data_IF_124204017535
#
_entry.id   IF_124204017535
#
_cell.length_a   1.000
_cell.length_b   1.000
_cell.length_c   1.000
_cell.angle_alpha   90.00
_cell.angle_beta   90.00
_cell.angle_gamma   90.00
#
_symmetry.space_group_name_H-M   'P 1'
#
loop_
_entity.id
_entity.type
_entity.pdbx_description
1 polymer ?
#
# COMPACT_ATOMS: atom_id res chain seq x y z
N UNK A 1 -54.07 24.85 11.37
CA UNK A 1 -52.70 24.49 11.12
C UNK A 1 -51.93 25.02 12.02
N UNK A 2 -50.75 23.81 12.70
CA UNK A 2 -49.80 24.20 13.13
C UNK A 2 -48.82 25.15 12.70
N UNK A 3 -48.23 26.22 13.40
CA UNK A 3 -47.17 26.64 12.97
C UNK A 3 -46.35 26.00 12.62
N UNK A 4 -45.45 25.87 11.85
CA UNK A 4 -44.00 25.09 11.22
C UNK A 4 -42.99 26.13 12.72
N UNK A 5 -42.40 25.01 13.48
CA UNK A 5 -41.21 25.80 14.15
C UNK A 5 -40.34 26.46 13.30
N UNK A 6 -39.56 27.53 13.82
CA UNK A 6 -38.58 28.67 13.76
C UNK A 6 -37.35 27.55 13.72
N UNK A 7 -36.27 27.46 13.11
CA UNK A 7 -35.15 26.89 12.94
C UNK A 7 -34.38 27.25 14.25
N UNK A 8 -34.66 27.91 14.97
CA UNK A 8 -34.10 28.20 16.52
C UNK A 8 -35.18 27.24 18.10
N UNK A 9 -36.57 27.26 17.72
CA UNK A 9 -37.56 26.55 18.08
C UNK A 9 -37.04 24.96 17.78
N UNK A 10 -37.20 24.75 16.78
CA UNK A 10 -36.15 23.38 15.90
C UNK A 10 -35.00 22.65 16.35
N UNK A 11 -33.87 23.44 16.54
CA UNK A 11 -32.67 23.24 17.54
C UNK A 11 -33.25 22.72 18.71
N UNK A 12 -33.62 23.42 19.51
CA UNK A 12 -34.27 23.50 21.45
C UNK A 12 -34.94 21.79 21.03
N UNK A 13 -36.31 21.84 20.32
CA UNK A 13 -36.81 20.63 20.39
C UNK A 13 -35.71 19.33 19.94
N UNK A 14 -35.05 19.69 19.22
CA UNK A 14 -34.39 18.32 18.79
C UNK A 14 -33.11 18.19 19.84
N UNK A 15 -32.88 19.10 20.38
CA UNK A 15 -31.51 18.97 21.86
C UNK A 15 -32.49 18.15 22.75
N UNK A 16 -33.90 18.64 23.40
CA UNK A 16 -34.37 18.23 24.17
C UNK A 16 -35.00 16.62 23.91
N UNK A 17 -35.42 16.39 23.18
CA UNK A 17 -35.38 14.76 22.41
C UNK A 17 -34.45 14.22 22.59
N UNK A 18 -33.43 14.86 22.05
CA UNK A 18 -32.25 13.80 22.01
C UNK A 18 -31.72 13.78 23.26
N UNK A 19 -31.78 14.59 23.96
CA UNK A 19 -31.54 14.73 25.87
C UNK A 19 -32.39 14.17 26.89
N UNK A 20 -33.33 13.88 26.20
CA UNK A 20 -34.05 12.51 26.64
C UNK A 20 -33.62 10.75 26.64
N UNK A 21 -32.94 10.42 26.16
CA UNK A 21 -32.82 9.84 25.37
C UNK A 21 -31.01 9.20 25.54
N UNK A 22 -29.88 10.07 25.17
CA UNK A 22 -28.66 10.14 25.35
C UNK A 22 -27.90 11.08 26.17
N UNK A 23 -26.95 10.78 26.45
CA UNK A 23 -26.01 12.03 27.21
C UNK A 23 -25.41 12.99 26.62
N UNK A 24 -25.31 13.89 26.54
CA UNK A 24 -24.76 15.17 26.06
C UNK A 24 -23.54 15.28 26.47
N UNK A 25 -22.51 15.53 25.36
CA UNK A 25 -21.14 15.17 26.29
C UNK A 25 -20.63 16.59 25.88
N UNK A 26 -19.61 16.90 26.54
CA UNK A 26 -18.93 18.12 27.01
C UNK A 26 -17.56 17.99 25.31
N UNK A 27 -17.23 19.24 24.80
CA UNK A 27 -16.53 19.23 23.59
C UNK A 27 -14.90 18.33 24.25
N UNK A 28 -14.40 18.80 25.17
CA UNK A 28 -13.19 18.04 25.54
C UNK A 28 -12.85 16.54 25.50
N UNK A 29 -14.68 15.64 26.09
CA UNK A 29 -14.48 14.51 26.15
C UNK A 29 -15.36 13.50 24.85
N UNK A 30 -16.05 14.77 24.18
CA UNK A 30 -16.48 14.31 22.38
C UNK A 30 -15.07 14.12 21.96
N UNK A 31 -14.09 15.05 22.13
CA UNK A 31 -12.92 15.34 21.23
C UNK A 31 -11.62 14.10 21.76
N UNK A 32 -11.43 13.64 22.76
CA UNK A 32 -10.82 12.81 23.35
C UNK A 32 -11.22 11.40 23.05
N UNK A 33 -12.64 11.46 23.17
CA UNK A 33 -13.47 10.10 22.36
C UNK A 33 -12.88 9.73 20.41
N UNK A 34 -12.78 11.29 20.66
CA UNK A 34 -12.65 10.88 18.63
C UNK A 34 -11.45 10.43 18.41
N UNK A 35 -10.41 11.17 19.40
CA UNK A 35 -8.78 11.28 19.16
C UNK A 35 -8.35 10.56 20.92
N UNK A 36 -8.00 9.24 21.43
CA UNK A 36 -8.24 8.82 22.67
C UNK A 36 -6.41 9.00 22.78
N UNK A 37 -6.48 9.09 24.21
CA UNK A 37 -4.77 9.73 24.77
C UNK A 37 -3.86 8.82 24.09
N UNK A 38 -2.58 9.16 23.36
CA UNK A 38 -1.53 8.95 22.74
C UNK A 38 -2.09 9.12 21.21
N UNK A 39 -3.20 9.13 20.79
CA UNK A 39 -3.29 9.82 19.35
C UNK A 39 -2.34 10.62 18.67
N UNK A 40 -1.89 11.81 19.34
CA UNK A 40 -1.22 12.90 18.75
C UNK A 40 0.40 13.03 19.40
N UNK A 41 0.74 14.30 18.86
CA UNK A 41 2.08 14.21 19.56
C UNK A 41 1.90 14.92 20.78
N UNK A 42 2.64 15.30 21.92
CA UNK A 42 3.09 15.67 23.08
C UNK A 42 3.46 16.75 22.76
N UNK A 43 2.49 18.18 23.13
CA UNK A 43 3.60 20.01 22.57
C UNK A 43 4.93 19.62 23.19
N UNK A 44 5.49 20.31 22.36
CA UNK A 44 7.20 20.75 22.27
C UNK A 44 7.47 19.13 22.11
N UNK A 45 7.09 18.23 22.08
CA UNK A 45 7.75 16.27 22.01
C UNK A 45 7.53 15.65 20.56
N UNK A 46 8.95 16.49 19.87
CA UNK A 46 8.56 16.35 18.40
C UNK A 46 9.53 15.00 18.14
N UNK A 47 10.12 14.17 19.18
CA UNK A 47 10.55 12.70 19.39
C UNK A 47 9.35 11.69 19.19
N UNK A 48 8.34 12.18 19.55
CA UNK A 48 6.77 11.21 19.57
C UNK A 48 6.62 10.98 17.90
N UNK A 49 6.87 11.94 16.53
CA UNK A 49 6.94 11.26 15.32
C UNK A 49 5.38 10.88 15.26
N UNK A 50 4.55 11.45 15.65
CA UNK A 50 3.11 11.35 15.23
C UNK A 50 2.46 12.36 14.85
N UNK A 51 1.52 11.78 14.25
CA UNK A 51 0.19 12.94 13.40
C UNK A 51 -0.32 13.33 14.62
N UNK A 52 -1.00 14.74 13.83
CA UNK A 52 -1.83 15.60 15.15
C UNK A 52 -3.22 15.81 14.25
N UNK A 53 -3.80 16.12 15.40
CA UNK A 53 -5.04 17.11 15.02
C UNK A 53 -4.89 18.33 14.18
N UNK A 54 -5.62 18.70 13.43
CA UNK A 54 -5.84 20.32 12.56
C UNK A 54 -7.53 20.98 13.00
N UNK A 55 -7.02 22.00 13.66
CA UNK A 55 -8.46 22.50 13.54
C UNK A 55 -8.39 24.02 12.69
N UNK A 56 -9.37 24.30 11.65
CA UNK A 56 -9.03 25.40 10.40
C UNK A 56 -10.08 26.66 11.16
N UNK A 57 -9.45 27.51 12.10
CA UNK A 57 -10.75 28.88 12.39
C UNK A 57 -10.53 29.53 11.31
N UNK A 58 -11.68 30.10 11.68
CA UNK A 58 -11.83 31.35 10.10
C UNK A 58 -12.80 32.67 11.06
N UNK A 59 -11.21 33.84 10.88
CA UNK A 59 -11.90 35.01 11.64
C UNK A 59 -11.57 35.93 10.89
N UNK A 60 -11.91 37.00 10.58
CA UNK A 60 -12.02 38.13 9.63
C UNK A 60 -11.54 37.82 7.83
N UNK A 61 -12.46 36.61 7.77
CA UNK A 61 -12.36 36.14 6.45
C UNK A 61 -10.43 35.47 6.38
N UNK A 62 -10.00 35.18 7.07
CA UNK A 62 -8.78 34.75 7.29
C UNK A 62 -8.71 33.27 8.06
N UNK A 63 -8.55 32.07 7.26
CA UNK A 63 -8.61 30.80 7.65
C UNK A 63 -7.32 30.62 7.85
N UNK A 64 -7.06 30.35 9.39
CA UNK A 64 -5.86 29.67 10.41
C UNK A 64 -5.89 28.63 10.82
N UNK A 65 -4.72 27.59 10.70
CA UNK A 65 -5.23 26.39 11.02
C UNK A 65 -4.46 26.42 12.41
N UNK A 66 -4.65 25.10 13.18
CA UNK A 66 -4.32 25.41 14.73
C UNK A 66 -3.88 23.38 14.85
N UNK A 67 -2.60 23.66 15.30
CA UNK A 67 -2.31 22.03 15.41
C UNK A 67 -2.75 22.13 16.94
N UNK A 68 -3.40 20.46 16.96
CA UNK A 68 -4.05 19.93 18.24
C UNK A 68 -3.49 18.80 19.07
N UNK A 69 -2.68 19.29 19.88
CA UNK A 69 -1.47 17.92 20.46
C UNK A 69 -2.48 17.21 21.49
N UNK A 70 -1.80 16.06 22.09
CA UNK A 70 -2.85 14.87 22.60
C UNK A 70 -3.17 15.80 24.14
N UNK A 71 -2.68 16.41 24.85
CA UNK A 71 -3.63 17.43 25.72
C UNK A 71 -4.90 17.88 25.27
N UNK A 72 -5.47 18.13 24.09
CA UNK A 72 -6.23 18.50 23.82
C UNK A 72 -6.83 19.81 24.39
N UNK A 73 -5.40 20.55 24.53
CA UNK A 73 -5.82 22.43 25.33
C UNK A 73 -6.25 22.98 24.08
N UNK A 74 -6.44 23.24 22.80
CA UNK A 74 -6.54 24.05 21.72
C UNK A 74 -8.43 24.09 21.92
N UNK A 75 -8.73 22.71 22.10
CA UNK A 75 -10.34 22.82 22.26
C UNK A 75 -11.22 23.39 23.18
N UNK A 76 -10.42 23.99 24.20
CA UNK A 76 -10.72 24.81 25.27
C UNK A 76 -10.81 26.27 24.79
N UNK A 77 -9.46 26.19 24.15
CA UNK A 77 -9.53 27.82 23.55
C UNK A 77 -10.30 27.92 22.25
N UNK A 78 -11.07 27.43 21.36
CA UNK A 78 -11.94 27.47 20.62
C UNK A 78 -13.17 27.60 20.54
N UNK A 79 -13.94 26.99 21.99
CA UNK A 79 -14.96 26.94 22.47
C UNK A 79 -16.00 28.34 22.57
N UNK A 80 -16.48 28.36 21.80
CA UNK A 80 -17.95 29.37 21.76
C UNK A 80 -17.29 30.18 20.07
N UNK A 81 -16.30 29.72 19.85
CA UNK A 81 -15.45 30.71 18.11
C UNK A 81 -16.89 30.85 17.25
N UNK A 82 -16.70 31.59 16.11
CA UNK A 82 -17.94 31.79 15.65
C UNK A 82 -18.14 30.71 14.71
N UNK A 83 -16.83 30.24 14.07
CA UNK A 83 -16.12 29.28 12.97
C UNK A 83 -15.08 28.50 13.34
N UNK A 84 -15.23 27.48 13.97
CA UNK A 84 -14.03 26.21 13.59
C UNK A 84 -14.74 24.93 13.28
N UNK A 85 -13.52 24.52 12.50
CA UNK A 85 -13.88 23.12 11.64
C UNK A 85 -12.70 21.87 12.31
N UNK A 86 -13.09 20.73 12.22
CA UNK A 86 -12.24 19.68 12.85
C UNK A 86 -12.48 18.59 11.39
N UNK A 87 -11.84 17.60 11.02
CA UNK A 87 -12.15 16.12 10.78
C UNK A 87 -11.92 15.36 11.43
N UNK A 88 -12.01 13.85 11.62
CA UNK A 88 -11.82 12.62 12.49
C UNK A 88 -10.05 12.62 11.60
N UNK A 89 -9.54 13.06 11.19
CA UNK A 89 -8.19 12.82 10.61
C UNK A 89 -6.78 13.17 11.26
N UNK A 90 -5.99 12.63 11.83
CA UNK A 90 -4.59 13.17 12.07
C UNK A 90 -3.76 13.04 10.86
N UNK A 91 -2.88 14.35 10.62
CA UNK A 91 -1.88 15.45 9.64
C UNK A 91 -0.82 15.26 10.24
N UNK A 92 -0.23 14.86 9.34
CA UNK A 92 1.76 14.92 9.24
C UNK A 92 1.89 16.63 9.35
N UNK A 93 2.61 16.96 9.92
CA UNK A 93 3.11 18.65 9.90
C UNK A 93 1.64 19.24 10.11
N UNK A 94 1.83 21.13 9.18
CA UNK A 94 0.81 21.91 9.64
C UNK A 94 -0.81 22.15 8.97
N UNK A 95 -0.36 21.58 7.79
CA UNK A 95 -1.98 21.33 6.61
C UNK A 95 -2.50 20.38 6.59
N UNK A 96 -3.82 20.89 6.34
CA UNK A 96 -4.74 19.69 6.48
C UNK A 96 -4.91 19.54 4.93
N UNK A 97 -4.36 18.75 4.01
CA UNK A 97 -4.31 18.38 3.10
C UNK A 97 -4.02 16.47 2.84
N UNK A 98 -4.55 16.21 1.63
CA UNK A 98 -4.95 14.79 1.42
C UNK A 98 -3.52 14.25 1.93
N UNK A 99 -2.31 14.80 1.65
CA UNK A 99 -0.68 13.87 1.15
C UNK A 99 -0.54 14.65 2.81
N UNK A 100 -0.86 15.26 3.40
CA UNK A 100 -0.35 14.88 4.77
C UNK A 100 -1.30 14.49 6.05
N UNK A 101 -2.60 13.91 5.52
CA UNK A 101 -3.05 12.88 6.16
C UNK A 101 -2.59 11.48 6.14
N UNK A 102 -2.77 11.23 7.63
CA UNK A 102 -1.87 9.83 8.14
C UNK A 102 -3.38 8.81 8.73
N UNK A 103 -4.01 9.42 9.20
CA UNK A 103 -5.06 8.48 10.27
C UNK A 103 -6.12 9.17 10.44
N UNK A 104 -7.20 7.78 9.67
CA UNK A 104 -9.07 8.42 10.15
C UNK A 104 -9.02 7.56 11.60
N UNK A 105 -9.59 8.58 11.77
CA UNK A 105 -10.43 7.93 13.43
C UNK A 105 -11.63 7.60 13.14
N UNK A 106 -12.45 8.38 12.41
CA UNK A 106 -14.01 7.80 12.59
C UNK A 106 -14.58 8.39 11.15
N UNK A 107 -15.63 8.34 10.30
CA UNK A 107 -16.35 9.04 9.49
C UNK A 107 -17.17 9.92 10.56
N UNK A 108 -17.50 10.58 9.29
CA UNK A 108 -18.73 11.69 9.97
C UNK A 108 -19.40 12.18 8.62
N UNK A 109 -20.72 11.76 8.38
CA UNK A 109 -21.84 12.58 7.36
C UNK A 109 -22.60 13.70 8.08
N UNK A 110 -22.53 14.18 7.12
CA UNK A 110 -23.12 15.60 7.35
C UNK A 110 -24.67 15.59 6.64
N UNK A 111 -25.80 15.56 7.52
CA UNK A 111 -26.75 15.32 7.03
C UNK A 111 -27.84 16.17 7.46
N UNK A 112 -28.37 17.05 5.90
CA UNK A 112 -28.93 18.68 6.04
C UNK A 112 -30.55 18.00 5.69
N UNK A 113 -31.67 19.27 6.30
CA UNK A 113 -33.20 18.83 6.17
C UNK A 113 -33.54 17.93 6.98
N UNK A 114 -32.89 17.80 8.12
CA UNK A 114 -33.34 17.04 9.23
C UNK A 114 -34.69 17.48 10.21
N UNK A 115 -35.98 17.47 9.88
CA UNK A 115 -36.75 17.89 10.85
C UNK A 115 -36.80 17.09 12.32
N UNK A 116 -38.10 16.91 13.16
CA UNK A 116 -38.26 16.31 14.29
C UNK A 116 -38.84 14.83 13.68
N UNK A 117 -39.73 14.68 12.45
CA UNK A 117 -39.84 13.52 11.92
C UNK A 117 -38.30 13.06 11.72
N UNK A 118 -37.76 13.15 10.83
CA UNK A 118 -36.58 12.65 9.93
C UNK A 118 -35.61 12.33 11.36
N UNK A 119 -35.35 13.21 12.11
CA UNK A 119 -34.89 12.64 13.60
C UNK A 119 -35.25 11.62 14.25
N UNK A 120 -36.40 11.67 13.97
CA UNK A 120 -37.07 10.19 14.50
C UNK A 120 -36.64 8.82 13.54
N UNK A 121 -36.39 9.43 12.43
CA UNK A 121 -36.85 8.09 11.37
C UNK A 121 -35.04 7.89 11.98
N UNK A 122 -34.25 9.16 11.98
CA UNK A 122 -32.59 8.51 12.04
C UNK A 122 -32.92 7.62 12.66
N UNK A 123 -32.98 7.52 13.82
CA UNK A 123 -32.52 6.71 14.80
C UNK A 123 -33.67 5.75 15.07
N UNK A 124 -35.05 5.81 14.39
CA UNK A 124 -35.86 4.16 14.26
C UNK A 124 -34.68 3.70 13.14
N UNK A 125 -34.55 4.29 12.40
CA UNK A 125 -33.39 2.85 10.95
C UNK A 125 -32.24 2.66 11.90
N UNK A 126 -31.65 3.70 12.35
CA UNK A 126 -30.56 2.80 13.65
C UNK A 126 -31.08 1.32 14.04
N UNK A 127 -32.09 1.52 15.21
CA UNK A 127 -32.80 1.15 15.86
C UNK A 127 -33.00 -0.46 15.41
N UNK A 128 -33.43 -0.51 13.70
CA UNK A 128 -34.11 -1.58 13.29
C UNK A 128 -32.85 -1.96 12.21
N UNK A 129 -31.76 -1.80 12.40
CA UNK A 129 -30.27 -1.66 11.35
C UNK A 129 -30.13 -2.11 10.15
N UNK A 130 -31.38 -0.52 9.65
CA UNK A 130 -31.76 -0.13 8.23
C UNK A 130 -30.34 0.75 8.09
N UNK A 131 -29.99 1.38 8.78
CA UNK A 131 -29.16 2.56 8.43
C UNK A 131 -27.68 2.17 9.34
N UNK A 132 -26.32 2.52 10.00
CA UNK A 132 -25.59 2.14 10.42
C UNK A 132 -26.06 3.22 12.06
N UNK A 133 -26.23 2.34 13.11
CA UNK A 133 -25.66 3.27 14.04
C UNK A 133 -24.99 3.83 14.91
N UNK A 134 -24.94 5.51 14.17
CA UNK A 134 -23.83 6.09 15.12
C UNK A 134 -23.59 6.25 16.32
N UNK A 135 -21.98 7.03 16.51
CA UNK A 135 -21.58 6.78 17.90
C UNK A 135 -21.89 7.88 18.25
N UNK A 136 -21.37 9.31 17.65
CA UNK A 136 -22.72 10.08 18.42
C UNK A 136 -23.18 10.87 17.20
N UNK A 137 -24.06 11.67 17.86
CA UNK A 137 -25.34 12.35 16.94
C UNK A 137 -25.10 13.94 17.34
N UNK A 138 -24.67 14.94 16.41
CA UNK A 138 -23.91 16.04 16.90
C UNK A 138 -25.23 16.74 16.19
N UNK A 139 -25.62 17.83 16.67
CA UNK A 139 -26.92 18.64 16.37
C UNK A 139 -26.15 20.33 15.94
N UNK A 140 -25.95 20.28 14.60
CA UNK A 140 -24.82 21.17 14.43
C UNK A 140 -25.72 22.82 13.92
N UNK A 141 -27.48 22.73 14.62
CA UNK A 141 -28.46 23.89 13.93
C UNK A 141 -29.30 23.78 13.29
N UNK A 142 -28.92 23.27 12.42
CA UNK A 142 -29.60 23.19 10.84
C UNK A 142 -30.10 21.82 10.72
N UNK A 143 -28.64 20.84 10.88
CA UNK A 143 -28.68 19.44 10.35
C UNK A 143 -28.07 18.71 11.36
N UNK A 144 -27.88 17.77 11.54
CA UNK A 144 -27.37 16.31 12.49
C UNK A 144 -25.50 16.62 11.92
N UNK A 145 -24.87 16.49 12.64
CA UNK A 145 -23.13 15.30 12.17
C UNK A 145 -23.52 14.38 12.67
N UNK A 146 -23.27 12.89 11.91
CA UNK A 146 -23.53 11.37 12.24
C UNK A 146 -22.10 11.09 12.20
N UNK A 147 -21.26 10.70 13.75
CA UNK A 147 -20.19 10.38 13.67
C UNK A 147 -20.18 8.83 14.18
N UNK A 148 -19.33 7.52 13.16
CA UNK A 148 -18.83 6.67 13.18
C UNK A 148 -17.34 6.72 13.45
N UNK A 149 -17.48 6.44 14.73
CA UNK A 149 -15.47 6.52 15.33
C UNK A 149 -15.37 4.74 15.46
N UNK A 150 -13.69 5.11 14.59
CA UNK A 150 -13.52 3.74 14.48
C UNK A 150 -13.03 2.95 15.66
N UNK A 151 -13.10 2.00 15.88
CA UNK A 151 -12.23 1.06 17.26
C UNK A 151 -10.77 1.35 17.02
N UNK A 152 -10.01 0.98 15.76
CA UNK A 152 -8.74 1.32 15.45
C UNK A 152 -9.10 2.20 14.19
N UNK A 153 -7.79 3.23 14.58
CA UNK A 153 -7.65 4.05 13.23
C UNK A 153 -7.26 3.68 12.18
N UNK A 154 -8.01 3.64 10.91
CA UNK A 154 -7.32 3.22 9.19
C UNK A 154 -6.07 4.42 8.71
N UNK A 155 -5.22 3.91 8.13
CA UNK A 155 -3.96 4.35 7.80
C UNK A 155 -4.02 5.07 6.27
N UNK A 156 -3.81 5.94 6.43
CA UNK A 156 -4.25 6.76 5.04
C UNK A 156 -3.66 6.83 3.61
N UNK A 157 -2.98 5.96 3.64
CA UNK A 157 -2.11 5.26 2.41
C UNK A 157 -2.63 6.20 1.04
N UNK A 158 -1.95 6.52 0.29
CA UNK A 158 -2.28 7.53 -1.21
C UNK A 158 -3.47 6.65 -1.72
N UNK A 159 -3.55 4.81 -1.99
CA UNK A 159 -4.27 4.66 -2.89
C UNK A 159 -4.79 3.99 -1.93
N UNK A 160 -5.58 4.20 -0.69
CA UNK A 160 -6.76 4.19 -0.15
C UNK A 160 -8.03 4.98 0.06
N UNK A 161 -7.22 6.21 -0.35
CA UNK A 161 -8.16 7.69 -0.23
C UNK A 161 -9.27 7.35 -1.20
N UNK A 162 -8.89 6.76 -2.14
CA UNK A 162 -9.75 7.14 -3.62
C UNK A 162 -10.92 5.94 -2.93
N UNK A 163 -10.60 4.57 -2.49
CA UNK A 163 -11.66 3.87 -2.31
C UNK A 163 -12.41 4.18 -0.72
N UNK A 164 -11.96 4.96 0.56
CA UNK A 164 -12.44 5.84 1.35
C UNK A 164 -13.43 6.57 0.73
N UNK A 165 -13.02 7.61 0.08
CA UNK A 165 -13.91 8.73 -0.68
C UNK A 165 -15.50 7.91 -0.91
N UNK A 166 -15.47 6.66 -1.94
CA UNK A 166 -16.37 6.27 -2.38
C UNK A 166 -16.85 4.87 -1.39
N UNK A 167 -16.69 4.52 -0.76
CA UNK A 167 -16.79 3.77 0.42
C UNK A 167 -18.16 5.14 1.12
N UNK A 168 -17.05 6.13 1.75
CA UNK A 168 -18.11 6.78 2.31
C UNK A 168 -19.31 7.79 1.61
N UNK A 169 -18.97 7.51 0.25
CA UNK A 169 -19.90 8.28 -0.39
C UNK A 169 -21.27 7.15 -0.51
N UNK A 170 -21.20 6.05 -0.70
CA UNK A 170 -22.27 5.08 -0.63
C UNK A 170 -22.71 4.86 0.94
N UNK A 171 -21.88 5.27 1.89
CA UNK A 171 -22.61 5.47 3.52
C UNK A 171 -23.90 6.62 3.36
N UNK A 172 -23.40 7.84 2.68
CA UNK A 172 -24.07 9.15 2.68
C UNK A 172 -25.25 8.88 1.97
N UNK A 173 -25.63 7.89 0.85
CA UNK A 173 -26.51 7.66 0.08
C UNK A 173 -27.39 6.67 0.71
N UNK A 174 -26.92 5.96 1.50
CA UNK A 174 -27.25 5.09 2.51
C UNK A 174 -28.32 5.81 4.10
N UNK A 175 -27.86 6.74 4.47
CA UNK A 175 -27.97 7.21 5.76
C UNK A 175 -28.60 8.40 5.30
N UNK A 176 -28.40 9.22 3.75
CA UNK A 176 -29.22 10.12 3.54
C UNK A 176 -30.35 9.81 2.45
N UNK A 177 -31.69 9.59 2.98
CA UNK A 177 -32.80 8.99 2.11
C UNK A 177 -33.91 10.00 2.35
N UNK A 178 -34.95 9.55 1.69
CA UNK A 178 -36.39 10.08 1.70
C UNK A 178 -37.09 10.28 3.13
N UNK A 179 -36.56 9.53 3.94
CA UNK A 179 -37.19 9.04 5.38
C UNK A 179 -36.37 9.96 6.93
N UNK A 180 -35.01 10.17 6.28
CA UNK A 180 -33.68 10.67 7.00
C UNK A 180 -33.15 12.55 6.81
N UNK A 181 -33.88 12.80 5.61
CA UNK A 181 -34.31 14.16 5.16
C UNK A 181 -35.27 14.43 4.60
N UNK A 182 -35.68 15.66 4.79
CA UNK A 182 -36.25 16.44 3.58
C UNK A 182 -35.85 17.01 2.47
N UNK A 183 -34.78 16.57 2.10
CA UNK A 183 -33.88 16.81 0.86
C UNK A 183 -33.65 15.55 0.09
N UNK A 184 -34.61 15.32 -0.72
CA UNK A 184 -35.38 14.35 -1.07
C UNK A 184 -34.26 13.60 -2.65
N UNK A 185 -34.29 14.84 -3.57
CA UNK A 185 -33.66 14.79 -4.70
C UNK A 185 -31.95 14.61 -4.49
N UNK A 186 -31.39 13.37 -5.59
CA UNK A 186 -29.99 13.23 -5.32
C UNK A 186 -28.67 14.65 -5.89
N UNK A 187 -29.47 15.36 -6.40
CA UNK A 187 -28.57 17.28 -6.77
C UNK A 187 -28.74 17.50 -5.36
N UNK A 188 -29.85 17.48 -4.42
CA UNK A 188 -29.40 18.21 -2.99
C UNK A 188 -28.46 17.46 -1.89
N UNK A 189 -28.52 16.11 -2.25
CA UNK A 189 -27.64 15.79 -1.13
C UNK A 189 -26.20 16.11 -1.48
N UNK A 190 -25.59 16.55 -0.46
CA UNK A 190 -23.89 16.86 -0.58
C UNK A 190 -23.11 15.54 -0.09
N UNK A 191 -21.90 15.33 -1.23
CA UNK A 191 -21.12 14.01 -0.96
C UNK A 191 -20.00 14.76 -0.50
N UNK A 192 -19.54 14.33 0.64
CA UNK A 192 -18.63 15.39 1.53
C UNK A 192 -16.99 13.95 1.38
N UNK A 193 -16.17 14.03 0.82
CA UNK A 193 -15.13 13.19 1.15
C UNK A 193 -14.53 13.10 2.45
N UNK A 194 -13.88 12.08 2.95
CA UNK A 194 -13.19 11.95 4.14
C UNK A 194 -12.18 12.86 5.00
N UNK A 195 -11.50 13.71 4.20
CA UNK A 195 -11.02 15.15 4.34
C UNK A 195 -11.78 16.17 5.12
N UNK A 196 -13.57 16.16 4.90
CA UNK A 196 -13.90 17.10 5.34
C UNK A 196 -13.78 17.85 6.61
N UNK A 197 -13.61 19.27 6.66
CA UNK A 197 -13.99 19.54 8.26
C UNK A 197 -15.45 19.84 8.62
N UNK A 198 -15.96 19.43 9.75
CA UNK A 198 -16.61 19.73 10.47
C UNK A 198 -17.38 20.79 11.75
N UNK A 199 -17.89 21.66 11.53
CA UNK A 199 -18.17 22.54 12.74
C UNK A 199 -18.05 21.93 13.80
N UNK A 200 -16.99 22.25 15.06
CA UNK A 200 -16.80 21.61 16.10
C UNK A 200 -17.66 22.08 17.45
N UNK A 201 -17.96 20.60 18.19
CA UNK A 201 -18.47 20.69 19.08
C UNK A 201 -18.60 21.53 20.56
N UNK A 202 -19.03 23.10 20.79
CA UNK A 202 -19.23 23.40 21.46
C UNK A 202 -18.66 25.04 21.04
N UNK A 203 -18.28 25.16 19.41
CA UNK A 203 -18.49 26.09 19.04
C UNK A 203 -19.65 27.14 18.33
N UNK A 204 -20.14 28.02 17.82
CA UNK A 204 -21.44 28.40 17.33
C UNK A 204 -22.29 27.65 16.44
N UNK A 205 -22.97 27.27 16.25
CA UNK A 205 -23.62 26.99 14.86
C UNK A 205 -24.21 28.22 14.50
N UNK A 206 -24.47 28.13 12.48
CA UNK A 206 -24.84 29.17 11.61
C UNK A 206 -26.37 30.36 12.80
N UNK A 207 -27.06 29.45 13.35
CA UNK A 207 -27.98 30.01 14.36
C UNK A 207 -27.65 31.36 15.63
N UNK A 208 -26.16 31.29 15.61
CA UNK A 208 -25.23 31.99 16.75
C UNK A 208 -25.16 31.80 17.91
N UNK A 209 -24.60 32.44 18.79
CA UNK A 209 -23.79 32.31 19.92
C UNK A 209 -24.79 31.86 21.08
N UNK A 210 -26.23 31.48 20.80
CA UNK A 210 -26.96 31.29 22.31
C UNK A 210 -27.27 29.76 21.64
N UNK A 211 -26.93 29.20 20.40
CA UNK A 211 -27.02 27.91 19.57
C UNK A 211 -26.06 27.09 19.58
N UNK A 212 -24.84 26.97 20.34
CA UNK A 212 -23.87 25.78 20.12
C UNK A 212 -24.17 24.55 19.35
N UNK A 213 -22.98 24.12 19.18
CA UNK A 213 -23.08 22.70 18.11
C UNK A 213 -22.84 22.21 19.50
N UNK A 214 -23.55 21.03 19.56
CA UNK A 214 -23.80 19.97 20.75
C UNK A 214 -23.64 18.39 20.57
N UNK A 215 -23.11 17.19 21.43
CA UNK A 215 -22.81 15.73 20.75
C UNK A 215 -23.34 15.36 22.10
N UNK A 216 -24.33 14.33 21.50
CA UNK A 216 -24.85 12.96 22.01
C UNK A 216 -24.18 12.12 21.77
N UNK A 217 -24.03 10.88 23.15
CA UNK A 217 -23.77 9.72 22.74
C UNK A 217 -24.79 8.56 22.35
N UNK A 218 -24.47 8.24 21.34
CA UNK A 218 -25.73 7.34 20.72
C UNK A 218 -25.50 5.82 20.82
N UNK A 219 -23.94 5.51 20.55
CA UNK A 219 -23.96 3.96 20.05
C UNK A 219 -21.84 3.76 20.48
N UNK A 220 -22.09 2.85 19.88
CA UNK A 220 -20.77 2.21 20.32
C UNK A 220 -19.78 2.34 18.97
N UNK A 221 -18.20 2.60 19.32
CA UNK A 221 -17.18 2.75 17.90
C UNK A 221 -17.58 0.75 17.14
N UNK A 222 -17.20 1.76 15.54
CA UNK A 222 -17.61 0.94 14.79
C UNK A 222 -15.99 0.59 13.80
N UNK A 223 -16.23 -0.62 13.34
CA UNK A 223 -15.37 -1.11 12.75
C UNK A 223 -15.88 -0.95 10.78
N UNK A 224 -14.62 -0.75 10.09
CA UNK A 224 -15.04 -0.98 8.68
C UNK A 224 -15.69 -1.99 8.30
N UNK A 225 -15.65 -2.94 8.54
CA UNK A 225 -16.14 -4.03 8.62
C UNK A 225 -17.69 -4.22 8.64
N UNK A 226 -18.38 -3.52 9.82
CA UNK A 226 -19.64 -3.01 10.21
C UNK A 226 -20.26 -2.41 9.26
N UNK A 227 -19.81 -1.32 8.84
CA UNK A 227 -20.22 -0.21 7.55
C UNK A 227 -20.11 -0.88 6.33
N UNK A 228 -19.51 -1.74 5.94
CA UNK A 228 -19.54 -2.12 4.57
C UNK A 228 -20.54 -3.28 5.02
N UNK A 229 -21.15 -3.52 5.88
CA UNK A 229 -22.66 -4.39 6.29
C UNK A 229 -23.39 -3.55 5.07
N UNK A 230 -23.69 -2.00 5.75
CA UNK A 230 -24.57 -0.94 4.87
C UNK A 230 -24.71 -0.68 3.61
N UNK A 231 -23.77 -1.01 3.08
CA UNK A 231 -23.48 -0.73 1.47
C UNK A 231 -24.41 -1.19 0.52
N UNK A 232 -24.91 -0.22 -0.04
CA UNK A 232 -25.51 -0.89 -1.18
C UNK A 232 -25.21 -1.29 -2.43
N UNK A 233 -23.87 -0.54 -3.31
CA UNK A 233 -22.69 -1.72 -3.86
C UNK A 233 -21.59 -1.99 -2.92
N UNK A 234 -21.74 -3.50 -2.73
CA UNK A 234 -20.64 -4.14 -2.20
C UNK A 234 -19.17 -3.75 -2.98
N UNK A 235 -19.37 -3.81 -4.15
CA UNK A 235 -17.64 -3.24 -5.29
C UNK A 235 -17.07 -1.65 -4.05
N UNK A 236 -17.65 -1.28 -3.62
CA UNK A 236 -17.02 0.00 -2.85
C UNK A 236 -16.68 -0.41 -1.46
N UNK A 237 -17.04 -2.03 -1.12
CA UNK A 237 -16.52 -2.13 0.18
C UNK A 237 -15.02 -2.18 0.27
N UNK A 238 -14.18 -1.66 1.38
CA UNK A 238 -13.18 -1.73 1.73
C UNK A 238 -12.45 -2.51 2.43
N UNK A 239 -12.06 -3.29 2.28
CA UNK A 239 -11.25 -4.62 2.38
C UNK A 239 -9.88 -4.64 2.61
N UNK A 240 -9.10 -3.97 1.23
CA UNK A 240 -7.55 -4.16 1.35
C UNK A 240 -7.05 -3.42 2.02
N UNK A 241 -6.78 -3.31 3.24
CA UNK A 241 -6.18 -2.44 4.17
C UNK A 241 -5.81 -3.04 5.29
N UNK A 242 -4.38 -3.09 5.84
CA UNK A 242 -4.00 -3.93 7.18
C UNK A 242 -3.95 -2.85 7.79
N UNK A 243 -4.66 -2.77 9.66
CA UNK A 243 -4.39 -2.35 10.58
C UNK A 243 -2.77 -2.49 10.97
N UNK A 244 -2.16 -1.29 11.46
CA UNK A 244 -0.81 -1.93 11.89
C UNK A 244 -0.73 -2.72 13.13
N UNK A 245 0.41 -3.81 13.18
CA UNK A 245 0.20 -4.37 14.11
C UNK A 245 0.41 -4.08 15.45
N UNK A 246 -0.48 -4.15 16.39
CA UNK A 246 -0.42 -3.96 17.77
C UNK A 246 0.81 -4.71 18.51
N UNK A 247 1.57 -5.56 18.13
CA UNK A 247 2.76 -6.53 18.19
C UNK A 247 3.66 -5.59 18.70
N UNK A 248 3.51 -5.55 20.27
CA UNK A 248 4.62 -4.53 20.60
C UNK A 248 6.25 -5.44 20.36
N UNK A 249 7.08 -4.39 20.62
CA UNK A 249 8.79 -5.22 20.03
C UNK A 249 8.72 -6.34 21.22
N UNK A 250 8.39 -6.20 22.65
CA UNK A 250 8.63 -7.22 23.87
C UNK A 250 7.36 -8.38 23.14
N UNK A 251 6.77 -8.50 22.19
CA UNK A 251 5.60 -9.84 21.84
C UNK A 251 5.99 -9.72 20.36
N UNK A 252 7.09 -9.31 19.93
CA UNK A 252 7.48 -9.71 18.67
C UNK A 252 8.52 -10.24 18.75
N UNK A 253 9.66 -9.71 19.88
CA UNK A 253 10.46 -10.59 20.54
C UNK A 253 10.46 -12.29 21.04
N UNK A 254 8.98 -12.13 21.82
CA UNK A 254 8.74 -13.91 22.36
C UNK A 254 8.45 -14.30 21.02
N UNK A 255 7.58 -13.84 19.66
CA UNK A 255 7.39 -14.71 18.64
C UNK A 255 8.16 -15.20 17.74
N UNK A 256 8.53 -13.16 17.62
CA UNK A 256 10.00 -14.10 16.17
C UNK A 256 11.21 -13.50 16.74
N UNK A 257 11.94 -14.44 17.77
CA UNK A 257 13.54 -14.12 18.34
C UNK A 257 13.92 -13.78 17.39
N UNK A 258 14.60 -14.77 16.71
CA UNK A 258 15.59 -14.61 15.42
C UNK A 258 15.20 -13.23 14.47
N UNK A 259 14.42 -13.07 13.97
CA UNK A 259 13.77 -11.81 13.43
C UNK A 259 14.61 -10.77 14.17
N UNK A 260 14.02 -10.53 15.38
CA UNK A 260 13.78 -9.29 16.34
C UNK A 260 15.18 -9.50 16.25
N UNK A 261 16.41 -10.11 16.54
CA UNK A 261 17.59 -9.96 16.77
C UNK A 261 18.31 -9.51 15.70
N UNK A 262 17.98 -9.99 14.80
CA UNK A 262 18.42 -9.91 13.30
C UNK A 262 18.07 -8.32 13.06
N UNK A 263 16.99 -7.95 12.96
CA UNK A 263 16.44 -6.18 12.36
C UNK A 263 16.36 -5.32 13.63
N UNK A 264 16.15 -5.55 14.72
CA UNK A 264 16.38 -4.96 16.60
C UNK A 264 17.26 -4.73 16.86
N UNK A 265 18.06 -6.07 17.11
CA UNK A 265 19.50 -5.43 17.96
C UNK A 265 20.59 -5.05 17.27
N UNK A 266 20.53 -6.02 16.15
CA UNK A 266 21.62 -6.08 15.12
C UNK A 266 21.87 -5.07 13.90
N UNK A 267 20.63 -4.72 13.46
CA UNK A 267 20.05 -3.66 12.74
C UNK A 267 20.09 -4.24 11.32
N UNK A 268 20.35 -5.43 11.13
CA UNK A 268 20.24 -6.07 9.87
C UNK A 268 19.29 -5.42 8.60
N UNK A 269 19.90 -5.82 7.69
CA UNK A 269 18.64 -5.54 6.30
C UNK A 269 18.28 -6.36 5.87
N UNK A 270 16.91 -6.09 5.66
CA UNK A 270 15.78 -7.12 5.03
C UNK A 270 16.88 -8.00 3.94
N UNK A 271 16.51 -9.57 4.34
CA UNK A 271 16.89 -10.88 3.48
C UNK A 271 16.35 -10.21 1.94
N UNK A 272 17.55 -10.18 0.93
CA UNK A 272 16.83 -10.05 -0.43
C UNK A 272 17.17 -11.17 -1.40
N UNK A 273 16.21 -11.55 -2.91
CA UNK A 273 16.76 -12.40 -3.79
C UNK A 273 17.73 -11.52 -4.21
N UNK A 274 19.11 -12.48 -3.93
CA UNK A 274 20.17 -12.11 -4.64
C UNK A 274 20.22 -12.77 -6.51
N UNK A 275 20.34 -11.71 -7.71
CA UNK A 275 20.16 -11.62 -8.64
C UNK A 275 21.68 -12.22 -9.50
N UNK A 276 21.52 -12.88 -10.52
CA UNK A 276 23.07 -13.34 -10.85
C UNK A 276 23.37 -11.50 -12.19
N UNK A 277 24.32 -11.78 -11.81
CA UNK A 277 25.38 -10.39 -12.43
C UNK A 277 25.02 -10.97 -14.11
N UNK A 278 24.54 -11.83 -14.58
CA UNK A 278 24.01 -11.58 -16.18
C UNK A 278 23.02 -10.63 -16.30
N UNK A 279 22.20 -10.33 -15.61
CA UNK A 279 21.18 -9.72 -15.80
C UNK A 279 21.50 -8.14 -16.29
N UNK A 280 22.64 -7.95 -14.88
CA UNK A 280 23.10 -6.13 -15.51
C UNK A 280 23.85 -6.28 -16.35
N UNK A 281 24.57 -7.15 -17.05
CA UNK A 281 25.47 -7.58 -17.92
C UNK A 281 24.51 -7.42 -20.02
N UNK A 282 23.18 -8.05 -19.40
CA UNK A 282 22.59 -8.44 -20.16
C UNK A 282 22.12 -6.80 -20.75
N UNK A 283 21.55 -6.03 -19.46
CA UNK A 283 20.65 -4.63 -19.62
C UNK A 283 22.05 -3.87 -20.13
N UNK A 284 22.98 -3.43 -19.79
CA UNK A 284 23.93 -2.92 -20.73
C UNK A 284 24.21 -2.97 -21.65
N UNK A 285 24.24 -4.36 -22.15
CA UNK A 285 24.06 -4.47 -23.49
C UNK A 285 23.01 -4.03 -24.25
N UNK A 286 21.62 -4.00 -23.71
CA UNK A 286 20.31 -3.82 -24.35
C UNK A 286 20.06 -2.59 -24.05
N UNK A 287 21.07 -1.45 -23.75
CA UNK A 287 21.33 0.08 -23.89
C UNK A 287 21.58 0.33 -24.91
N UNK A 288 22.82 -0.40 -25.32
CA UNK A 288 23.53 -0.12 -26.34
C UNK A 288 22.77 -0.37 -27.63
N UNK A 289 22.06 -1.58 -27.53
CA UNK A 289 21.10 -1.95 -28.83
C UNK A 289 20.23 -1.64 -28.48
N UNK A 290 19.26 -0.80 -28.24
CA UNK A 290 17.91 -0.45 -28.31
C UNK A 290 17.68 0.89 -27.23
N UNK A 291 18.58 1.72 -26.71
CA UNK A 291 17.95 3.14 -25.65
C UNK A 291 17.66 3.81 -27.20
N UNK A 292 16.47 4.80 -26.93
CA UNK A 292 16.12 5.61 -27.79
C UNK A 292 15.56 7.03 -26.99
N UNK A 293 15.91 7.85 -27.89
CA UNK A 293 15.81 9.85 -27.57
C UNK A 293 14.23 9.92 -26.39
N UNK A 294 14.04 10.28 -25.86
CA UNK A 294 12.98 10.70 -24.48
C UNK A 294 13.36 9.01 -23.85
N UNK A 295 13.89 8.53 -24.11
CA UNK A 295 14.02 6.66 -22.48
C UNK A 295 15.41 6.81 -22.22
N UNK A 296 16.66 7.42 -22.61
CA UNK A 296 18.23 7.23 -21.99
C UNK A 296 18.17 7.38 -20.84
N UNK A 297 17.36 8.65 -20.03
CA UNK A 297 17.61 8.57 -18.25
C UNK A 297 16.84 7.10 -18.18
N UNK A 298 15.49 7.02 -18.56
CA UNK A 298 15.32 5.95 -17.90
C UNK A 298 15.97 4.40 -17.65
N UNK A 299 16.71 4.66 -18.60
CA UNK A 299 17.56 3.28 -19.02
C UNK A 299 18.90 3.31 -17.87
N UNK A 300 19.35 3.71 -17.61
CA UNK A 300 20.22 4.71 -16.78
C UNK A 300 19.39 4.22 -15.57
N UNK A 301 18.15 4.55 -15.10
CA UNK A 301 17.51 4.07 -13.53
C UNK A 301 17.72 3.01 -13.94
N UNK A 302 16.72 2.15 -14.82
CA UNK A 302 16.91 0.55 -14.52
C UNK A 302 18.90 0.15 -14.70
N UNK A 303 19.27 0.51 -15.22
CA UNK A 303 20.64 0.19 -14.73
C UNK A 303 21.01 0.18 -13.46
N UNK A 304 21.01 1.31 -12.80
CA UNK A 304 21.00 1.39 -11.59
C UNK A 304 20.50 0.37 -10.36
N UNK A 305 19.12 0.01 -10.50
CA UNK A 305 17.95 -0.79 -9.81
C UNK A 305 18.62 -2.08 -10.38
N UNK A 306 18.89 -2.56 -11.53
CA UNK A 306 19.56 -4.35 -11.66
C UNK A 306 20.81 -3.75 -11.18
N UNK A 307 22.10 -2.74 -10.69
CA UNK A 307 23.09 -3.06 -10.03
C UNK A 307 22.76 -3.57 -8.65
N UNK A 308 21.62 -2.85 -8.34
CA UNK A 308 21.49 -3.22 -6.48
C UNK A 308 20.84 -4.52 -6.89
N UNK A 309 20.63 -4.93 -7.59
CA UNK A 309 19.13 -6.77 -7.97
C UNK A 309 20.89 -7.32 -7.82
N UNK A 310 21.86 -7.01 -8.58
CA UNK A 310 22.62 -8.11 -9.02
C UNK A 310 24.36 -8.05 -7.77
N UNK A 311 24.19 -7.20 -7.15
CA UNK A 311 25.64 -6.83 -6.23
C UNK A 311 26.34 -6.04 -6.74
N UNK A 312 26.34 -5.13 -8.10
CA UNK A 312 27.23 -4.35 -8.37
C UNK A 312 27.66 -3.37 -7.58
N UNK A 313 28.99 -2.85 -7.28
CA UNK A 313 29.45 -2.04 -6.80
C UNK A 313 28.93 -0.89 -7.29
N UNK A 314 29.10 0.28 -6.50
CA UNK A 314 28.69 1.94 -7.10
C UNK A 314 29.79 2.38 -8.12
N UNK A 315 31.00 1.90 -7.60
CA UNK A 315 32.64 2.60 -8.70
C UNK A 315 32.30 1.92 -9.94
N UNK A 316 31.60 0.49 -10.26
CA UNK A 316 31.71 -0.18 -11.50
C UNK A 316 30.49 0.24 -12.15
N UNK A 317 29.46 0.22 -11.70
CA UNK A 317 28.00 1.11 -12.22
C UNK A 317 28.47 2.73 -12.93
N UNK A 318 28.68 3.57 -12.04
CA UNK A 318 29.44 4.64 -12.41
C UNK A 318 30.03 4.79 -13.81
N UNK A 319 31.44 3.75 -13.65
CA UNK A 319 32.72 3.23 -14.54
C UNK A 319 31.46 2.99 -15.49
N UNK A 320 30.60 1.81 -15.61
CA UNK A 320 29.68 1.93 -16.73
C UNK A 320 28.88 2.94 -17.57
N UNK A 321 27.55 3.35 -16.30
CA UNK A 321 26.98 4.57 -17.22
C UNK A 321 27.89 5.72 -17.73
N UNK A 322 29.33 6.12 -16.90
CA UNK A 322 29.73 7.34 -17.16
C UNK A 322 30.23 6.42 -19.40
N UNK A 323 30.58 5.34 -19.11
CA UNK A 323 30.86 4.65 -20.57
C UNK A 323 29.88 4.97 -21.51
N UNK A 324 28.77 5.01 -21.09
CA UNK A 324 27.49 5.37 -21.99
C UNK A 324 27.07 6.79 -22.49
N UNK A 325 27.88 7.63 -21.62
CA UNK A 325 27.51 8.95 -21.84
C UNK A 325 27.80 9.87 -23.10
N UNK A 326 29.11 9.42 -23.75
CA UNK A 326 28.49 9.79 -25.14
C UNK A 326 28.15 9.07 -26.22
N UNK A 327 27.57 8.01 -26.17
CA UNK A 327 26.62 7.05 -27.06
C UNK A 327 25.00 7.78 -26.88
N UNK A 328 25.01 7.42 -25.51
CA UNK A 328 23.68 8.28 -24.88
C UNK A 328 23.44 9.55 -25.88
N UNK A 329 24.50 10.70 -25.78
CA UNK A 329 24.45 12.03 -26.29
C UNK A 329 24.38 12.14 -27.55
N UNK A 330 25.09 11.44 -28.35
CA UNK A 330 25.39 11.21 -29.75
C UNK A 330 23.90 10.97 -30.38
N UNK A 331 23.07 10.65 -29.53
CA UNK A 331 21.50 10.39 -29.93
C UNK A 331 20.93 11.63 -30.07
N UNK A 332 21.32 12.99 -28.98
CA UNK A 332 20.58 14.06 -28.86
C UNK A 332 20.48 14.70 -30.36
N UNK A 333 19.05 15.32 -31.17
CA UNK A 333 18.58 15.74 -32.00
C UNK A 333 18.41 17.11 -31.97
N UNK A 334 18.64 17.45 -30.74
CA UNK A 334 18.62 19.11 -30.33
C UNK A 334 19.58 19.62 -29.17
N UNK A 335 19.99 20.88 -29.03
CA UNK A 335 20.98 21.81 -28.23
C UNK A 335 19.72 21.36 -26.63
N UNK A 336 18.40 21.34 -26.73
CA UNK A 336 17.46 21.08 -25.18
C UNK A 336 17.53 19.49 -25.06
N UNK A 337 18.03 19.05 -25.71
CA UNK A 337 18.02 17.48 -24.97
C UNK A 337 19.47 16.78 -24.89
N UNK A 338 20.46 17.24 -24.65
CA UNK A 338 21.53 16.76 -24.78
C UNK A 338 21.95 16.07 -23.15
N UNK A 339 22.71 15.15 -23.75
CA UNK A 339 22.73 14.06 -22.71
C UNK A 339 23.60 14.68 -22.03
N UNK A 340 23.72 14.26 -20.44
CA UNK A 340 25.29 15.10 -19.69
C UNK A 340 25.45 14.24 -18.57
N UNK A 341 26.86 14.51 -17.89
CA UNK A 341 26.97 14.29 -16.84
C UNK A 341 25.51 13.74 -15.26
N UNK A 342 25.19 15.32 -15.27
CA UNK A 342 24.03 15.13 -14.43
C UNK A 342 23.26 14.30 -14.50
N UNK A 343 22.40 13.78 -15.64
CA UNK A 343 21.91 12.85 -16.24
C UNK A 343 22.01 10.93 -15.70
N UNK A 344 23.84 11.43 -15.52
CA UNK A 344 23.62 10.32 -15.11
C UNK A 344 24.11 10.16 -13.71
N UNK A 345 24.32 11.02 -12.84
CA UNK A 345 24.20 11.53 -11.16
C UNK A 345 23.27 11.63 -10.59
N UNK A 346 21.85 12.08 -11.41
CA UNK A 346 20.61 11.81 -11.06
C UNK A 346 20.17 10.33 -11.19
N UNK A 347 20.66 10.15 -12.27
CA UNK A 347 20.25 8.36 -12.32
C UNK A 347 20.27 7.31 -11.50
N UNK A 348 21.74 8.15 -11.00
CA UNK A 348 22.62 7.29 -9.76
C UNK A 348 21.86 7.23 -8.64
N UNK A 349 20.89 8.08 -8.29
CA UNK A 349 19.91 7.49 -7.39
C UNK A 349 19.00 6.64 -6.90
N UNK A 350 18.37 6.05 -8.39
CA UNK A 350 18.51 5.12 -8.33
C UNK A 350 18.79 3.48 -7.33
N UNK A 351 20.81 3.63 -6.94
CA UNK A 351 20.90 2.85 -6.63
C UNK A 351 20.95 2.65 -4.98
N UNK A 352 19.58 2.51 -5.00
CA UNK A 352 19.16 2.36 -3.67
C UNK A 352 17.83 1.12 -3.29
N UNK A 353 18.12 0.28 -2.39
CA UNK A 353 18.00 -1.07 -1.82
C UNK A 353 15.71 -0.85 -2.41
N UNK A 354 15.50 0.23 -2.12
CA UNK A 354 13.89 0.52 -2.18
C UNK A 354 13.92 0.28 -3.65
N UNK A 355 14.81 0.19 -4.69
CA UNK A 355 14.39 -0.62 -6.43
C UNK A 355 14.71 -1.64 -6.47
N UNK A 356 15.00 -2.60 -5.24
CA UNK A 356 15.66 -3.93 -5.81
C UNK A 356 13.94 -4.56 -6.07
N UNK A 357 13.01 -4.36 -5.88
CA UNK A 357 11.74 -4.63 -6.30
C UNK A 357 11.83 -4.35 -7.59
N UNK A 358 12.06 -3.77 -8.72
CA UNK A 358 11.74 -2.62 -9.60
C UNK A 358 11.62 -4.25 -10.57
N UNK A 359 10.18 -3.99 -11.21
CA UNK A 359 9.46 -4.99 -12.09
C UNK A 359 9.94 -5.33 -13.38
N UNK A 360 10.20 -6.50 -14.05
CA UNK A 360 10.22 -6.35 -15.47
C UNK A 360 9.90 -5.64 -16.34
N UNK A 361 8.19 -5.49 -15.92
CA UNK A 361 7.26 -4.65 -16.68
C UNK A 361 7.23 -3.35 -16.61
N UNK A 362 7.83 -3.39 -15.56
CA UNK A 362 8.36 -1.34 -15.23
C UNK A 362 9.57 -0.92 -15.83
N UNK A 363 10.25 -1.60 -16.42
CA UNK A 363 11.76 -1.70 -16.61
C UNK A 363 11.49 -1.66 -18.46
N UNK A 364 10.72 -2.58 -19.12
CA UNK A 364 10.24 -2.51 -20.08
C UNK A 364 9.52 -1.63 -20.38
N UNK A 365 8.59 -0.83 -19.76
CA UNK A 365 7.63 0.15 -19.87
C UNK A 365 8.17 1.83 -20.22
N UNK A 366 9.48 2.05 -18.67
CA UNK A 366 9.98 3.40 -18.95
C UNK A 366 11.10 3.57 -20.13
N UNK A 367 11.93 1.58 -20.21
CA UNK A 367 12.85 2.51 -21.29
C UNK A 367 12.72 2.26 -22.49
N UNK A 368 11.17 1.85 -23.06
CA UNK A 368 11.04 1.52 -24.03
C UNK A 368 11.63 0.30 -24.86
N UNK A 369 12.34 -0.42 -24.03
CA UNK A 369 13.21 -1.87 -25.12
C UNK A 369 12.50 -3.02 -24.67
N UNK A 370 11.66 -3.74 -25.42
CA UNK A 370 11.05 -4.85 -25.22
C UNK A 370 11.83 -5.39 -24.42
N UNK A 371 11.04 -6.31 -23.44
CA UNK A 371 11.67 -7.35 -22.48
C UNK A 371 10.55 -8.69 -22.34
N UNK A 372 10.38 -9.23 -23.58
CA UNK A 372 9.06 -10.03 -23.65
C UNK A 372 9.01 -11.59 -21.91
N UNK A 373 7.99 -12.02 -21.77
CA UNK A 373 7.63 -12.57 -20.61
C UNK A 373 8.39 -13.75 -21.27
N UNK A 374 9.09 -14.67 -20.16
CA UNK A 374 9.24 -16.09 -20.88
C UNK A 374 7.97 -16.94 -20.54
N UNK A 375 7.78 -17.46 -21.61
CA UNK A 375 6.38 -18.67 -21.72
C UNK A 375 6.80 -19.76 -20.30
N UNK A 376 6.26 -19.71 -18.87
CA UNK A 376 6.44 -20.80 -18.40
C UNK A 376 4.81 -21.46 -18.88
N UNK A 377 5.05 -22.77 -18.44
CA UNK A 377 3.22 -23.82 -18.74
C UNK A 377 2.56 -23.36 -17.38
N UNK A 378 3.15 -23.01 -16.26
CA UNK A 378 2.75 -22.30 -15.18
C UNK A 378 2.68 -23.90 -14.47
N UNK A 379 3.11 -25.35 -14.82
CA UNK A 379 2.55 -26.36 -14.31
C UNK A 379 3.67 -26.48 -13.21
N UNK A 380 3.83 -27.73 -11.87
CA UNK A 380 4.51 -27.81 -10.81
C UNK A 380 5.66 -28.88 -11.55
N UNK A 381 6.80 -28.88 -11.47
CA UNK A 381 7.81 -29.66 -11.64
C UNK A 381 7.39 -31.22 -11.51
N UNK A 382 6.34 -31.60 -10.69
CA UNK A 382 5.93 -32.67 -10.39
C UNK A 382 5.01 -33.31 -11.55
N UNK A 383 4.04 -32.63 -11.83
CA UNK A 383 2.89 -32.56 -12.81
C UNK A 383 3.60 -32.52 -14.18
N UNK A 384 4.71 -31.74 -14.72
CA UNK A 384 5.38 -31.66 -16.24
C UNK A 384 6.26 -33.24 -16.39
N UNK A 385 6.73 -33.59 -14.92
CA UNK A 385 7.10 -34.54 -15.40
C UNK A 385 6.45 -35.72 -15.16
N UNK A 386 5.08 -35.80 -14.81
CA UNK A 386 4.18 -37.40 -14.67
C UNK A 386 3.62 -36.74 -16.15
N UNK A 387 3.39 -35.29 -16.77
CA UNK A 387 2.88 -35.85 -18.09
C UNK A 387 4.16 -36.38 -19.17
N UNK A 388 4.94 -36.01 -18.79
CA UNK A 388 5.93 -35.89 -19.67
C UNK A 388 6.18 -38.22 -19.34
N UNK A 389 6.35 -38.29 -18.80
CA UNK A 389 6.12 -39.48 -18.74
C UNK A 389 5.08 -40.51 -19.36
N UNK A 390 3.75 -39.63 -18.93
CA UNK A 390 2.57 -40.56 -19.52
C UNK A 390 2.39 -40.48 -20.78
N UNK A 391 3.12 -39.40 -21.53
CA UNK A 391 3.20 -39.17 -23.18
C UNK A 391 4.60 -40.15 -23.56
N UNK A 392 5.42 -39.93 -23.18
CA UNK A 392 6.58 -41.27 -23.21
C UNK A 392 6.16 -42.47 -22.91
N UNK A 393 4.86 -43.10 -21.91
CA UNK A 393 4.24 -44.16 -22.45
C UNK A 393 3.13 -44.57 -23.35
N UNK A 394 2.88 -43.22 -23.42
CA UNK A 394 1.86 -43.75 -24.74
C UNK A 394 2.59 -43.49 -26.37
N UNK A 395 3.73 -43.15 -26.47
CA UNK A 395 4.78 -43.19 -27.12
C UNK A 395 5.44 -44.07 -27.77
N UNK A 396 5.73 -44.93 -26.50
CA UNK A 396 6.50 -46.43 -26.83
C UNK A 396 6.29 -47.37 -25.56
N UNK A 397 4.61 -47.88 -25.64
CA UNK A 397 4.27 -48.66 -25.07
C UNK A 397 5.18 -49.53 -24.61
N UNK A 398 5.69 -50.43 -25.56
CA UNK A 398 6.69 -51.40 -25.36
C UNK A 398 8.06 -51.28 -24.23
N UNK A 399 7.97 -49.89 -24.16
CA UNK A 399 9.12 -49.47 -23.48
C UNK A 399 10.53 -49.47 -24.17
N UNK A 400 10.41 -49.11 -25.88
CA UNK A 400 11.51 -49.45 -26.75
C UNK A 400 12.76 -47.87 -26.11
N UNK A 401 12.15 -46.96 -25.74
CA UNK A 401 13.37 -45.81 -25.12
C UNK A 401 14.25 -46.65 -23.99
N UNK A 402 13.60 -47.54 -23.17
CA UNK A 402 14.60 -48.49 -22.53
C UNK A 402 15.31 -48.90 -22.73
N UNK A 403 17.01 -49.32 -22.75
CA UNK A 403 17.86 -50.85 -22.94
C UNK A 403 17.62 -51.24 -22.26
N UNK A 404 16.81 -52.30 -22.72
CA UNK A 404 16.32 -53.59 -21.90
C UNK A 404 17.52 -54.00 -21.38
N UNK A 405 18.56 -54.37 -22.42
CA UNK A 405 19.80 -55.16 -21.90
C UNK A 405 20.85 -54.14 -20.79
N UNK A 406 20.56 -53.52 -20.35
CA UNK A 406 21.31 -52.98 -19.05
C UNK A 406 22.36 -52.34 -20.03
N UNK A 407 23.27 -51.82 -19.42
CA UNK A 407 24.85 -51.26 -19.64
C UNK A 407 25.72 -52.09 -20.48
N UNK A 408 25.96 -52.02 -21.95
CA UNK A 408 26.78 -53.06 -22.33
C UNK A 408 27.83 -53.77 -21.45
N UNK A 409 27.56 -55.36 -21.37
CA UNK A 409 28.77 -56.09 -20.48
C UNK A 409 30.10 -55.60 -21.14
N UNK A 410 30.83 -55.85 -19.98
CA UNK A 410 32.09 -55.15 -20.33
C UNK A 410 32.56 -53.78 -20.68
N UNK A 411 31.33 -53.20 -20.75
CA UNK A 411 31.90 -51.97 -20.45
C UNK A 411 31.89 -50.88 -19.64
N UNK A 412 32.20 -51.82 -18.28
CA UNK A 412 32.89 -50.95 -17.17
C UNK A 412 34.33 -51.68 -17.06
N UNK A 413 34.57 -52.87 -17.43
CA UNK A 413 36.07 -52.71 -17.25
C UNK A 413 36.97 -52.79 -18.52
N UNK A 414 36.40 -51.78 -19.33
CA UNK A 414 37.30 -51.01 -20.63
C UNK A 414 38.49 -50.06 -20.05
N UNK A 415 38.41 -49.39 -18.90
CA UNK A 415 38.98 -48.88 -18.15
C UNK A 415 40.26 -49.23 -17.49
N UNK A 416 40.11 -50.68 -16.41
CA UNK A 416 41.23 -51.38 -16.43
C UNK A 416 42.10 -52.15 -17.78
N UNK A 417 41.52 -52.70 -18.83
CA UNK A 417 41.96 -52.91 -19.46
C UNK A 417 43.43 -51.97 -20.42
N UNK A 418 42.65 -50.95 -20.73
CA UNK A 418 43.47 -49.56 -21.06
C UNK A 418 44.86 -49.29 -20.22
N UNK A 419 44.51 -49.44 -18.49
CA UNK A 419 45.06 -49.37 -17.21
C UNK A 419 46.47 -50.16 -17.61
N UNK A 420 45.77 -51.69 -17.30
CA UNK A 420 46.80 -52.92 -17.31
C UNK A 420 48.16 -52.59 -18.47
N UNK A 421 46.92 -52.77 -20.23
CA UNK A 421 47.78 -52.27 -21.70
C UNK A 421 48.51 -51.41 -20.90
N UNK A 422 48.71 -50.18 -20.18
CA UNK A 422 49.48 -48.87 -20.25
C UNK A 422 50.70 -49.77 -19.03
N UNK A 423 50.53 -49.94 -18.13
CA UNK A 423 51.24 -50.84 -17.36
C UNK A 423 52.31 -51.61 -17.97
N UNK A 424 51.76 -52.55 -18.86
CA UNK A 424 52.38 -53.69 -19.24
C UNK A 424 53.30 -52.84 -20.68
N UNK A 425 52.97 -51.40 -21.57
CA UNK A 425 53.67 -50.75 -22.70
C UNK A 425 53.84 -49.61 -21.92
N UNK A 426 54.59 -49.30 -21.18
CA UNK A 426 55.32 -48.06 -20.68
C UNK A 426 55.16 -46.71 -21.53
N UNK A 427 55.84 -47.15 -22.66
CA UNK A 427 56.11 -46.28 -23.98
C UNK A 427 55.41 -46.51 -25.16
N UNK A 428 54.50 -47.32 -24.92
CA UNK A 428 52.79 -47.40 -26.06
C UNK A 428 52.20 -46.16 -26.52
N UNK A 429 51.85 -45.93 -27.75
CA UNK A 429 51.18 -45.37 -27.74
C UNK A 429 49.57 -45.37 -28.04
N UNK A 430 48.50 -44.17 -28.00
CA UNK A 430 47.27 -44.44 -27.86
C UNK A 430 46.60 -45.41 -29.08
N UNK A 431 47.20 -45.32 -29.79
CA UNK A 431 47.20 -46.10 -31.58
C UNK A 431 47.12 -47.85 -31.51
N UNK A 432 48.37 -47.88 -30.35
CA UNK A 432 48.45 -49.39 -30.44
C UNK A 432 47.87 -50.04 -29.42
N UNK A 433 47.71 -49.48 -28.52
CA UNK A 433 46.95 -50.09 -27.38
C UNK A 433 45.25 -49.78 -27.92
N UNK A 434 44.82 -49.35 -29.00
CA UNK A 434 43.67 -49.38 -29.85
C UNK A 434 43.54 -50.88 -30.85
N UNK A 435 44.81 -51.26 -31.22
CA UNK A 435 45.04 -51.95 -32.57
C UNK A 435 44.85 -53.38 -31.37
N UNK A 436 45.88 -53.34 -30.21
CA UNK A 436 45.86 -54.74 -29.71
C UNK A 436 44.55 -54.57 -28.58
N UNK A 437 44.15 -53.70 -27.75
CA UNK A 437 42.79 -54.18 -27.22
C UNK A 437 41.43 -54.57 -27.72
N UNK A 438 41.56 -53.87 -29.32
CA UNK A 438 39.88 -53.91 -29.72
C UNK A 438 39.07 -52.71 -29.46
N UNK A 439 39.39 -51.92 -28.73
CA UNK A 439 39.15 -50.68 -28.22
C UNK A 439 39.01 -49.86 -29.29
N UNK A 440 37.78 -48.38 -29.45
CA UNK A 440 37.36 -47.98 -29.80
C UNK A 440 38.47 -46.63 -29.75
N UNK A 441 39.21 -45.50 -30.59
CA UNK A 441 39.73 -44.84 -30.26
C UNK A 441 39.46 -43.56 -29.27
N UNK A 442 37.99 -43.13 -29.15
CA UNK A 442 37.21 -42.51 -28.19
C UNK A 442 37.68 -43.08 -27.02
N UNK A 443 37.26 -44.65 -26.67
CA UNK A 443 37.05 -45.55 -25.28
C UNK A 443 38.47 -45.87 -24.80
N UNK A 444 39.65 -45.59 -25.78
CA UNK A 444 40.90 -45.53 -25.18
C UNK A 444 41.58 -43.33 -25.02
N UNK A 445 41.04 -42.65 -25.87
CA UNK A 445 41.58 -41.41 -25.19
C UNK A 445 40.36 -41.16 -23.82
N UNK A 446 39.57 -41.71 -23.92
CA UNK A 446 38.93 -41.00 -22.35
C UNK A 446 39.39 -41.72 -21.46
N UNK A 447 40.05 -43.31 -21.28
CA UNK A 447 40.72 -43.37 -20.04
C UNK A 447 42.51 -43.48 -19.86
N UNK A 448 43.00 -42.88 -21.11
CA UNK A 448 44.69 -42.89 -21.10
C UNK A 448 44.64 -41.12 -20.15
N UNK A 449 45.11 -41.72 -19.35
CA UNK A 449 45.63 -41.30 -18.07
C UNK A 449 47.33 -40.69 -18.74
#
# INVERSE_FOLDING_TARGET
MAKKPTEKQLYKLKNEWLGQFFEEVKPKEFYRAVFPEGSFERAGHFEDGKANGIITIVENDKAKNRIVFDDLSVIDEVKGAEFAVMSPVAYSGRNRTAANARWLYGIAIDLDGVEMPQLRDVFHQMNHDIIPKCTYCINSGHGLHLYYLLEKPVPLYKHLQDKLREFKYELIAKVWNRYTSTFTEREQVQYQGIFQGFRMVGTQSKLGKRYPVKAFETGERVTIEYLNGYLMDKSKAVTDFHYKSDLSLAEARKKYPEWYEKRIVQGERRERWHIKRDLYDWWLRKIKEGASVGHRYSCLCVLASYAVKCDIPEDELFTDAFSLLQFLDDMSDDEHNRFTKRDILDAMQFYQENYVTYSRREAERVSAIAMPASKRNGRKQAEHLERARLVQTLDYPNGAWRNKEGRPKGSGEKSKIVEEWKQQHPDGKKIDCERETGLSRHTVLKWWK
#
